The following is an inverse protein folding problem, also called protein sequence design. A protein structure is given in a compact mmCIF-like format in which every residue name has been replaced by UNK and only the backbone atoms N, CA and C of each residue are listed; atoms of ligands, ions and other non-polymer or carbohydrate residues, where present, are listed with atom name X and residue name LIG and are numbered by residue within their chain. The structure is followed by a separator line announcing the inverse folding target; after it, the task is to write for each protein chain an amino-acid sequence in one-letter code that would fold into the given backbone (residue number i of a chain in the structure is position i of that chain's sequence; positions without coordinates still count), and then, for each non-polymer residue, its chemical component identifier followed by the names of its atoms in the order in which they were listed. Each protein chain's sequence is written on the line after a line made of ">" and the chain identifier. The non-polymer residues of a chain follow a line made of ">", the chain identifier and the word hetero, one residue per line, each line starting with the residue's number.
data_IF_645381745130
#
_entry.id   IF_645381745130
#
_cell.length_a   1.000
_cell.length_b   1.000
_cell.length_c   1.000
_cell.angle_alpha   90.00
_cell.angle_beta   90.00
_cell.angle_gamma   90.00
#
_symmetry.space_group_name_H-M   'P 1'
#
loop_
_entity.id
_entity.type
_entity.pdbx_description
1 polymer ?
#
# COMPACT_ATOMS: atom_id res chain seq x y z
N UNK A 1 -16.34 -10.20 -3.39
CA UNK A 1 -16.05 -11.40 -4.39
C UNK A 1 -16.55 -12.29 -4.18
N UNK A 2 -17.36 -12.31 -5.85
CA UNK A 2 -18.33 -13.45 -5.98
C UNK A 2 -17.51 -14.88 -5.31
N UNK A 3 -18.97 -15.56 -5.86
CA UNK A 3 -18.76 -17.42 -5.21
C UNK A 3 -17.88 -17.93 -6.75
N UNK A 4 -18.05 -17.19 -8.12
CA UNK A 4 -17.83 -17.67 -8.98
C UNK A 4 -16.08 -17.13 -9.35
N UNK A 5 -15.74 -16.18 -8.89
CA UNK A 5 -14.39 -15.49 -8.87
C UNK A 5 -13.71 -16.74 -7.91
N UNK A 6 -14.26 -17.07 -6.55
CA UNK A 6 -13.43 -17.75 -6.55
C UNK A 6 -13.49 -19.15 -6.89
N UNK A 7 -14.50 -19.93 -7.32
CA UNK A 7 -14.13 -21.01 -8.36
C UNK A 7 -13.32 -21.03 -8.96
N UNK A 8 -13.00 -19.78 -10.07
CA UNK A 8 -12.50 -20.02 -10.90
C UNK A 8 -10.48 -19.74 -10.07
N UNK A 9 -10.61 -19.18 -9.42
CA UNK A 9 -9.27 -18.90 -8.76
C UNK A 9 -8.75 -20.74 -8.14
N UNK A 10 -9.59 -21.48 -7.52
CA UNK A 10 -9.21 -22.23 -7.51
C UNK A 10 -8.93 -23.49 -9.20
N UNK A 11 -10.19 -23.66 -9.95
CA UNK A 11 -10.03 -24.15 -11.21
C UNK A 11 -8.62 -23.79 -12.00
N UNK A 12 -8.28 -22.23 -12.66
CA UNK A 12 -7.41 -21.62 -13.20
C UNK A 12 -6.24 -22.43 -12.60
N UNK A 13 -5.90 -23.17 -11.48
CA UNK A 13 -4.55 -23.53 -11.04
C UNK A 13 -4.73 -24.66 -10.52
N UNK A 14 -5.60 -25.83 -10.67
CA UNK A 14 -5.70 -27.04 -10.32
C UNK A 14 -5.26 -27.90 -11.75
N UNK A 15 -5.02 -29.03 -11.41
CA UNK A 15 -4.32 -30.01 -12.01
C UNK A 15 -4.85 -30.22 -13.50
N UNK A 16 -6.14 -30.90 -12.06
CA UNK A 16 -7.42 -31.44 -12.81
C UNK A 16 -8.03 -30.57 -13.86
N UNK A 17 -7.74 -28.53 -14.29
CA UNK A 17 -8.29 -27.97 -14.90
C UNK A 17 -8.13 -28.51 -16.14
N UNK A 18 -9.32 -28.34 -17.07
CA UNK A 18 -9.68 -28.33 -18.50
C UNK A 18 -10.66 -27.03 -19.25
N UNK A 19 -10.02 -26.68 -20.43
CA UNK A 19 -11.03 -25.40 -21.08
C UNK A 19 -11.83 -26.50 -22.37
N UNK A 20 -12.83 -25.42 -22.29
CA UNK A 20 -13.54 -25.98 -22.74
C UNK A 20 -14.15 -24.60 -23.89
N UNK A 21 -14.89 -24.83 -24.71
CA UNK A 21 -15.10 -23.61 -25.86
C UNK A 21 -16.44 -23.04 -25.40
N UNK A 22 -17.58 -23.93 -24.91
CA UNK A 22 -18.43 -23.14 -24.75
C UNK A 22 -18.82 -22.92 -23.04
N UNK A 23 -17.99 -24.20 -21.82
CA UNK A 23 -18.02 -24.02 -20.88
C UNK A 23 -16.90 -22.58 -19.85
N UNK A 24 -15.87 -22.24 -20.76
CA UNK A 24 -14.51 -21.94 -20.29
C UNK A 24 -13.80 -22.90 -19.27
N UNK A 25 -13.24 -22.92 -17.84
CA UNK A 25 -13.04 -23.91 -17.46
C UNK A 25 -13.53 -24.68 -16.90
N UNK A 26 -13.29 -26.13 -17.04
CA UNK A 26 -14.24 -26.76 -16.17
C UNK A 26 -13.03 -28.07 -15.61
N UNK A 27 -13.29 -29.07 -14.89
CA UNK A 27 -13.15 -29.93 -14.51
C UNK A 27 -13.08 -31.20 -15.34
N UNK A 28 -11.76 -32.01 -15.30
CA UNK A 28 -10.93 -32.79 -15.94
C UNK A 28 -11.43 -34.31 -15.85
N UNK A 29 -12.26 -34.14 -13.87
CA UNK A 29 -12.86 -35.40 -13.69
C UNK A 29 -14.10 -36.06 -13.84
N UNK A 30 -15.26 -34.70 -13.96
CA UNK A 30 -16.66 -34.54 -14.18
C UNK A 30 -16.73 -34.11 -15.26
N UNK A 31 -16.55 -33.22 -16.05
CA UNK A 31 -16.52 -32.43 -17.30
C UNK A 31 -18.07 -31.06 -17.17
N UNK A 32 -17.62 -30.91 -15.91
CA UNK A 32 -18.63 -30.40 -15.39
C UNK A 32 -17.63 -28.16 -14.77
N UNK A 33 -18.71 -27.22 -14.92
CA UNK A 33 -18.14 -26.03 -13.91
C UNK A 33 -18.19 -26.47 -12.82
N UNK A 34 -17.22 -25.96 -12.03
CA UNK A 34 -16.71 -25.84 -10.69
C UNK A 34 -18.08 -25.56 -9.93
N UNK A 35 -18.42 -26.32 -8.87
CA UNK A 35 -19.79 -26.48 -7.93
C UNK A 35 -19.25 -26.40 -6.58
N UNK A 36 -18.80 -26.12 -5.84
CA UNK A 36 -18.55 -26.15 -4.40
C UNK A 36 -18.33 -24.78 -3.35
N UNK A 37 -18.40 -24.74 -2.11
CA UNK A 37 -19.17 -23.54 -1.71
C UNK A 37 -17.25 -23.03 -1.21
N UNK A 38 -16.38 -23.98 -0.82
CA UNK A 38 -14.93 -23.57 -0.14
C UNK A 38 -14.05 -23.87 -0.75
N UNK A 39 -13.86 -25.01 -1.06
CA UNK A 39 -12.61 -25.65 -2.14
C UNK A 39 -12.90 -26.97 -2.71
N UNK A 40 -12.30 -26.97 -3.54
CA UNK A 40 -12.40 -28.60 -4.56
C UNK A 40 -11.76 -29.51 -3.36
N UNK A 41 -12.37 -31.18 -3.06
CA UNK A 41 -11.54 -31.59 -2.87
C UNK A 41 -10.91 -32.94 -2.93
N UNK A 42 -10.91 -32.84 -4.63
CA UNK A 42 -9.85 -32.82 -5.36
C UNK A 42 -9.15 -32.02 -5.86
N UNK A 43 -8.52 -31.02 -5.26
CA UNK A 43 -8.11 -29.66 -5.69
C UNK A 43 -6.80 -30.22 -6.03
N UNK A 44 -5.60 -30.08 -6.78
CA UNK A 44 -4.20 -30.90 -6.87
C UNK A 44 -3.66 -29.24 -7.37
N UNK A 45 -2.85 -28.61 -6.84
CA UNK A 45 -2.28 -27.74 -6.93
C UNK A 45 -1.66 -28.05 -8.37
N UNK A 46 -1.67 -27.12 -9.77
CA UNK A 46 -0.59 -27.53 -10.60
C UNK A 46 0.77 -26.12 -10.42
N UNK A 47 1.62 -26.72 -9.86
CA UNK A 47 3.12 -25.58 -9.59
C UNK A 47 3.57 -25.30 -10.94
N UNK A 48 3.79 -25.36 -12.18
CA UNK A 48 4.09 -25.10 -13.14
C UNK A 48 3.24 -23.61 -13.73
N UNK A 49 1.48 -24.32 -13.40
CA UNK A 49 0.79 -22.88 -14.13
C UNK A 49 0.88 -22.03 -13.12
N UNK A 50 0.97 -22.31 -12.15
CA UNK A 50 1.17 -21.24 -11.04
C UNK A 50 2.53 -20.22 -11.27
N UNK A 51 3.54 -21.11 -11.37
CA UNK A 51 5.13 -20.18 -11.42
C UNK A 51 4.86 -19.46 -12.93
N UNK A 52 4.34 -20.08 -13.93
CA UNK A 52 3.93 -19.30 -15.31
C UNK A 52 3.51 -17.87 -14.95
N UNK A 53 2.59 -18.22 -14.08
CA UNK A 53 1.58 -17.03 -14.08
C UNK A 53 2.16 -15.71 -12.91
N UNK A 54 2.74 -16.27 -12.24
CA UNK A 54 3.72 -15.33 -11.22
C UNK A 54 4.69 -15.10 -11.97
N UNK A 55 5.70 -15.74 -12.93
CA UNK A 55 6.59 -14.76 -13.82
C UNK A 55 5.58 -13.61 -14.75
N UNK A 56 4.33 -14.23 -15.47
CA UNK A 56 3.74 -13.46 -16.25
C UNK A 56 3.49 -11.77 -15.47
N UNK A 57 2.71 -12.45 -14.12
CA UNK A 57 2.44 -10.93 -13.37
C UNK A 57 3.68 -9.78 -12.70
N UNK A 58 5.03 -10.79 -12.56
CA UNK A 58 6.11 -10.16 -12.56
C UNK A 58 6.38 -9.22 -13.53
N UNK A 59 6.31 -9.77 -15.00
CA UNK A 59 7.64 -9.04 -16.23
C UNK A 59 6.00 -7.94 -16.15
N UNK A 60 4.71 -8.11 -16.54
CA UNK A 60 3.57 -7.12 -16.30
C UNK A 60 4.18 -6.12 -15.53
N UNK A 61 4.32 -6.46 -13.91
CA UNK A 61 5.08 -5.16 -13.30
C UNK A 61 6.14 -4.52 -13.51
N UNK A 62 6.95 -5.29 -13.88
CA UNK A 62 8.77 -4.44 -14.22
C UNK A 62 8.24 -4.00 -15.67
N UNK A 63 7.41 -4.39 -16.98
CA UNK A 63 7.11 -3.97 -17.74
C UNK A 63 6.57 -2.04 -17.55
N UNK A 64 5.63 -1.97 -16.32
CA UNK A 64 4.81 -1.30 -16.51
C UNK A 64 5.37 0.26 -15.10
N UNK A 65 6.44 -0.58 -14.57
CA UNK A 65 7.00 0.76 -13.70
C UNK A 65 8.97 0.24 -13.98
N UNK A 66 9.50 -0.31 -14.72
CA UNK A 66 10.90 -0.45 -15.28
C UNK A 66 11.76 0.93 -15.23
N UNK A 67 10.50 1.59 -16.03
CA UNK A 67 11.35 3.16 -16.22
C UNK A 67 12.47 4.21 -14.78
N UNK A 68 11.92 3.80 -13.44
CA UNK A 68 12.08 4.89 -13.21
C UNK A 68 12.64 4.64 -11.77
N UNK A 69 13.47 3.65 -11.53
CA UNK A 69 14.83 3.52 -10.80
C UNK A 69 15.50 4.49 -11.04
N UNK A 70 15.97 4.99 -11.93
CA UNK A 70 16.82 5.90 -12.41
C UNK A 70 16.88 6.94 -11.71
N UNK A 71 15.43 7.46 -11.77
CA UNK A 71 15.14 8.66 -11.26
C UNK A 71 14.85 9.33 -9.87
N UNK A 72 14.85 8.18 -9.26
CA UNK A 72 14.63 8.62 -7.73
C UNK A 72 15.76 8.61 -6.83
N UNK A 73 16.91 7.69 -7.66
CA UNK A 73 17.92 8.32 -6.73
C UNK A 73 18.44 9.63 -7.12
N UNK A 74 18.55 9.91 -8.33
CA UNK A 74 19.06 11.23 -8.67
C UNK A 74 18.00 12.49 -8.19
N UNK A 75 16.71 12.67 -7.81
CA UNK A 75 15.76 13.14 -7.47
C UNK A 75 15.48 13.55 -5.56
N UNK A 76 16.26 12.57 -4.81
CA UNK A 76 16.58 12.50 -3.74
C UNK A 76 17.87 12.47 -3.11
N UNK A 77 18.68 12.59 -3.83
CA UNK A 77 20.08 12.63 -3.45
C UNK A 77 19.83 14.21 -3.33
N UNK A 78 19.44 14.64 -4.59
CA UNK A 78 19.85 16.31 -5.06
C UNK A 78 18.90 17.26 -3.96
N UNK A 79 18.03 17.02 -3.78
CA UNK A 79 16.70 18.18 -3.23
C UNK A 79 16.23 18.25 -1.67
N UNK A 80 16.13 16.78 -1.08
CA UNK A 80 15.60 16.97 -0.03
C UNK A 80 16.83 15.45 1.20
N UNK A 81 17.87 16.84 1.75
CA UNK A 81 18.10 15.83 3.19
C UNK A 81 17.24 14.80 3.86
N UNK A 82 17.82 13.27 3.50
CA UNK A 82 17.32 12.10 3.46
C UNK A 82 17.26 11.80 5.15
N UNK A 83 18.21 12.62 5.56
CA UNK A 83 18.49 12.14 7.14
C UNK A 83 17.11 12.98 8.21
N UNK A 84 16.95 14.05 7.76
CA UNK A 84 15.84 14.35 8.80
C UNK A 84 14.35 13.75 8.77
N UNK A 85 13.96 13.57 7.07
CA UNK A 85 12.87 12.69 6.96
C UNK A 85 12.56 11.38 7.81
N UNK A 86 13.99 10.50 6.91
CA UNK A 86 13.78 9.03 7.23
C UNK A 86 13.48 9.23 9.19
N UNK A 87 14.24 9.75 9.75
CA UNK A 87 13.95 9.57 11.22
C UNK A 87 12.20 10.05 11.77
N UNK A 88 11.62 10.50 11.12
CA UNK A 88 10.35 11.01 11.20
C UNK A 88 9.30 9.87 10.53
N UNK A 89 9.93 8.91 9.56
CA UNK A 89 9.29 7.41 9.03
C UNK A 89 9.63 6.17 9.61
N UNK A 90 10.65 6.55 10.72
CA UNK A 90 10.83 5.18 11.18
C UNK A 90 10.10 4.61 11.00
N UNK A 91 10.00 2.87 10.50
CA UNK A 91 9.21 1.80 10.64
C UNK A 91 8.04 1.97 11.73
N UNK A 92 7.11 1.93 12.08
CA UNK A 92 6.01 2.34 13.41
C UNK A 92 5.79 1.09 13.92
N UNK A 93 5.91 -0.01 12.84
CA UNK A 93 5.96 -1.44 13.40
C UNK A 93 7.27 -2.53 13.40
N UNK A 94 7.34 -3.52 14.45
CA UNK A 94 8.05 -4.35 14.13
C UNK A 94 7.60 -5.63 14.33
N UNK A 95 6.77 -6.10 13.08
CA UNK A 95 6.24 -7.37 12.93
C UNK A 95 6.86 -8.44 13.00
N UNK A 96 7.36 -9.06 13.89
CA UNK A 96 8.20 -10.20 14.13
C UNK A 96 7.42 -11.73 13.95
N UNK A 97 6.34 -11.99 14.14
CA UNK A 97 5.18 -12.84 14.23
C UNK A 97 3.84 -12.50 13.35
N UNK A 98 2.92 -13.21 12.54
CA UNK A 98 1.63 -13.50 11.80
C UNK A 98 1.15 -12.90 12.71
N UNK A 99 0.40 -13.22 14.11
CA UNK A 99 -0.69 -12.55 15.08
C UNK A 99 -0.31 -11.32 15.37
N UNK A 100 0.81 -10.53 15.46
CA UNK A 100 0.85 -9.17 15.74
C UNK A 100 0.01 -8.36 14.28
N UNK A 101 0.02 -9.12 13.08
CA UNK A 101 -0.50 -8.59 11.76
C UNK A 101 -1.98 -8.35 12.15
N UNK A 102 -2.39 -9.66 12.64
CA UNK A 102 -4.20 -9.79 12.25
C UNK A 102 -4.67 -8.66 13.44
N UNK A 103 -6.01 -8.28 12.96
CA UNK A 103 -6.76 -7.40 13.45
C UNK A 103 -6.46 -5.71 13.41
N UNK A 104 -5.34 -5.58 12.48
CA UNK A 104 -4.54 -4.18 12.44
C UNK A 104 -6.04 -3.44 11.85
N UNK A 105 -5.88 -2.14 12.49
CA UNK A 105 -6.84 -0.69 11.47
C UNK A 105 -6.13 0.61 11.43
N UNK A 106 -5.31 0.16 10.22
CA UNK A 106 -4.60 1.18 9.71
C UNK A 106 -5.03 2.26 9.46
N UNK A 107 -5.24 3.71 9.80
CA UNK A 107 -5.71 4.92 9.61
C UNK A 107 -5.34 5.56 8.35
N UNK A 108 -5.79 6.95 8.21
CA UNK A 108 -5.37 7.68 7.12
C UNK A 108 -4.20 8.34 7.92
N UNK A 109 -2.67 8.58 7.29
CA UNK A 109 -1.53 9.72 7.64
C UNK A 109 -1.90 10.72 7.22
N UNK A 110 -1.96 11.78 8.54
CA UNK A 110 -1.81 13.15 8.57
C UNK A 110 -0.35 13.56 8.26
N UNK A 111 0.61 12.53 7.94
CA UNK A 111 1.92 13.14 7.74
C UNK A 111 2.16 14.78 6.92
N UNK A 112 1.43 14.94 5.77
CA UNK A 112 1.76 16.42 5.43
C UNK A 112 1.91 17.56 6.23
N UNK A 113 0.38 17.39 6.85
CA UNK A 113 -0.17 18.65 7.58
C UNK A 113 0.97 18.73 9.19
N UNK A 114 1.33 17.38 9.80
CA UNK A 114 2.15 17.28 10.30
C UNK A 114 3.45 17.82 10.48
N UNK A 115 4.05 17.40 9.01
CA UNK A 115 5.47 18.10 8.22
C UNK A 115 4.70 19.61 7.95
N UNK A 116 3.51 20.65 7.81
CA UNK A 116 3.42 21.53 7.41
C UNK A 116 3.36 22.61 8.88
N UNK A 117 2.93 21.88 10.13
CA UNK A 117 2.69 22.59 11.58
C UNK A 117 3.67 22.50 11.87
N UNK A 118 5.10 22.02 11.36
CA UNK A 118 6.52 21.94 11.55
C UNK A 118 7.51 23.15 10.93
N UNK A 119 7.47 23.45 9.69
CA UNK A 119 7.30 24.39 9.07
C UNK A 119 7.16 25.72 9.47
N UNK A 120 5.42 25.78 9.77
CA UNK A 120 5.41 27.28 10.09
C UNK A 120 6.22 27.39 12.00
N UNK A 121 6.17 26.39 12.51
CA UNK A 121 6.60 26.42 13.81
C UNK A 121 8.06 27.00 13.73
N UNK A 122 8.95 26.48 12.55
CA UNK A 122 10.15 26.68 12.11
C UNK A 122 10.35 28.32 12.01
N UNK A 123 9.82 28.44 10.56
CA UNK A 123 8.96 29.83 10.83
C UNK A 123 8.82 30.86 11.42
N UNK A 124 8.15 30.44 12.66
CA UNK A 124 7.55 31.02 13.14
C UNK A 124 9.03 31.66 14.68
N UNK A 125 9.57 30.30 14.99
CA UNK A 125 10.94 31.09 15.91
C UNK A 125 11.86 31.97 15.13
N UNK A 126 11.69 31.47 13.36
CA UNK A 126 13.15 32.43 12.79
C UNK A 126 12.52 33.83 13.18
N UNK A 127 11.51 34.08 12.85
CA UNK A 127 10.45 35.52 12.80
C UNK A 127 10.65 36.29 14.16
N UNK A 128 10.78 35.32 15.04
CA UNK A 128 10.89 35.81 16.63
C UNK A 128 12.46 36.29 17.09
N UNK A 129 13.07 35.38 16.64
CA UNK A 129 14.50 35.32 16.90
C UNK A 129 15.01 36.80 15.64
N UNK A 130 14.39 36.89 14.64
CA UNK A 130 15.13 38.53 13.77
C UNK A 130 14.04 39.45 14.41
N UNK A 131 12.83 39.56 15.12
CA UNK A 131 12.77 40.57 15.90
C UNK A 131 13.68 41.09 16.99
N UNK A 132 13.99 40.07 17.86
CA UNK A 132 15.00 40.64 18.77
C UNK A 132 16.72 41.33 18.19
N UNK A 133 17.24 40.28 17.53
CA UNK A 133 17.94 41.37 16.58
C UNK A 133 18.03 42.69 15.79
N UNK A 134 16.86 42.42 14.90
CA UNK A 134 16.86 43.75 14.31
C UNK A 134 15.21 44.06 13.48
N UNK A 135 15.16 45.23 14.66
CA UNK A 135 13.79 45.42 14.67
C UNK A 135 13.21 46.52 13.31
N UNK A 136 13.09 45.39 12.12
CA UNK A 136 12.27 46.07 11.02
C UNK A 136 10.61 45.76 11.10
N UNK A 137 9.98 46.80 10.36
CA UNK A 137 8.64 47.27 10.34
C UNK A 137 8.07 45.36 9.67
N UNK A 138 8.58 44.96 8.80
CA UNK A 138 8.15 43.49 8.19
C UNK A 138 7.78 42.31 9.22
N UNK A 139 9.35 42.28 9.97
CA UNK A 139 8.99 40.77 10.55
C UNK A 139 7.75 40.75 11.55
N UNK A 140 7.35 41.97 12.30
CA UNK A 140 6.23 41.80 12.94
C UNK A 140 4.96 41.22 12.20
N UNK A 141 4.58 41.35 10.95
CA UNK A 141 3.40 41.20 9.93
C UNK A 141 4.00 40.20 9.66
N UNK A 142 5.17 39.76 9.39
CA UNK A 142 4.92 37.89 8.85
C UNK A 142 5.46 36.84 10.05
N UNK A 143 5.43 37.72 11.37
CA UNK A 143 5.27 36.52 12.63
C UNK A 143 3.69 36.32 13.01
N UNK A 144 2.82 37.50 12.74
CA UNK A 144 1.41 36.93 13.17
C UNK A 144 1.07 36.47 11.74
N UNK A 145 1.22 36.54 10.77
CA UNK A 145 0.68 35.71 9.98
C UNK A 145 1.05 34.02 9.59
N UNK A 146 2.54 33.93 10.50
CA UNK A 146 2.96 32.16 10.28
C UNK A 146 2.30 31.69 11.76
N UNK A 147 2.38 32.84 12.69
CA UNK A 147 1.13 32.41 13.80
C UNK A 147 -0.09 31.59 13.75
N UNK A 148 -0.94 32.82 12.85
CA UNK A 148 -2.37 32.44 12.23
C UNK A 148 -2.18 30.95 11.56
N UNK A 149 -1.28 31.06 10.43
CA UNK A 149 -1.25 29.62 9.94
C UNK A 149 -1.20 28.58 10.62
N UNK A 150 -0.20 28.52 11.32
CA UNK A 150 0.15 27.29 12.34
C UNK A 150 -0.97 27.11 13.37
N UNK A 151 -2.18 28.25 13.61
CA UNK A 151 -3.21 27.64 14.45
C UNK A 151 -4.22 27.39 13.55
N UNK A 152 -4.38 27.55 12.57
CA UNK A 152 -5.19 27.10 11.51
C UNK A 152 -5.13 25.27 11.02
N UNK A 153 -3.84 25.37 10.72
CA UNK A 153 -3.16 23.93 10.76
C UNK A 153 -3.27 22.97 11.59
N UNK A 154 -3.25 23.45 12.94
CA UNK A 154 -3.68 22.96 14.56
C UNK A 154 -5.19 22.57 14.57
N UNK A 155 -5.85 23.65 13.99
CA UNK A 155 -7.39 23.26 14.11
C UNK A 155 -7.78 22.54 13.11
N UNK A 156 -7.47 22.65 11.75
CA UNK A 156 -7.56 21.05 11.50
C UNK A 156 -7.04 20.01 11.77
N UNK A 157 -5.90 19.81 11.61
CA UNK A 157 -5.94 18.27 12.25
C UNK A 157 -6.45 18.03 13.98
N UNK A 158 -6.85 18.53 14.57
CA UNK A 158 -7.77 18.53 15.72
C UNK A 158 -9.19 17.81 15.75
N UNK A 159 -9.82 18.77 14.35
CA UNK A 159 -11.03 18.57 13.73
C UNK A 159 -11.34 17.50 12.68
N UNK A 160 -10.30 16.92 12.48
CA UNK A 160 -10.09 15.52 11.20
C UNK A 160 -9.91 14.11 12.05
N UNK A 161 -11.09 13.08 11.98
CA UNK A 161 -11.31 12.17 12.72
C UNK A 161 -10.29 11.11 12.08
N UNK A 162 -9.85 10.47 12.26
CA UNK A 162 -8.67 9.31 11.67
C UNK A 162 -9.74 8.09 10.91
N UNK A 163 -10.07 8.11 9.63
CA UNK A 163 -10.77 7.17 9.28
C UNK A 163 -9.79 6.07 8.85
N UNK A 164 -10.42 4.47 9.34
CA UNK A 164 -9.75 3.14 8.84
C UNK A 164 -9.96 3.23 7.05
N UNK A 165 -8.73 3.07 6.86
CA UNK A 165 -8.43 2.77 5.15
C UNK A 165 -8.01 1.48 5.15
N UNK A 166 -7.29 0.80 6.24
CA UNK A 166 -7.30 -0.62 5.54
C UNK A 166 -6.87 -1.42 7.35
N UNK A 167 -7.43 -2.24 6.80
CA UNK A 167 -7.88 -3.51 8.31
C UNK A 167 -7.55 -5.19 7.48
N UNK A 168 -6.68 -5.76 8.66
CA UNK A 168 -6.17 -7.11 8.66
C UNK A 168 -7.02 -7.93 9.49
N UNK A 169 -6.76 -9.33 8.99
CA UNK A 169 -7.83 -10.19 9.35
C UNK A 169 -7.06 -11.94 8.80
N UNK A 170 -7.23 -12.50 9.51
CA UNK A 170 -6.63 -13.79 9.74
C UNK A 170 -7.02 -14.50 8.01
N UNK A 171 -8.03 -14.51 7.14
CA UNK A 171 -7.89 -14.71 5.94
C UNK A 171 -7.18 -13.43 4.60
N UNK A 172 -7.02 -12.17 4.58
CA UNK A 172 -6.87 -10.94 3.89
C UNK A 172 -6.59 -10.10 4.74
N UNK A 173 -6.75 -9.02 4.12
CA UNK A 173 -6.84 -7.22 4.55
C UNK A 173 -8.18 -6.64 3.62
N UNK A 174 -8.73 -5.79 3.83
CA UNK A 174 -9.79 -5.14 3.49
C UNK A 174 -9.35 -3.67 3.49
N UNK A 175 -9.17 -3.55 1.72
CA UNK A 175 -8.76 -1.58 1.90
C UNK A 175 -9.73 -1.32 0.81
N UNK A 176 -9.97 -0.44 0.29
CA UNK A 176 -11.21 0.79 0.49
C UNK A 176 -12.09 -0.48 -0.21
N UNK A 177 -12.83 -0.77 0.84
CA UNK A 177 -14.09 -1.95 1.04
C UNK A 177 -13.59 -2.42 0.07
N UNK A 178 -12.52 -3.50 -0.28
CA UNK A 178 -12.61 -4.57 -0.99
C UNK A 178 -11.44 -5.51 -0.55
N UNK A 179 -11.53 -6.29 0.05
CA UNK A 179 -11.31 -7.80 0.11
C UNK A 179 -10.35 -8.59 -0.24
N UNK A 180 -9.07 -8.50 0.05
CA UNK A 180 -8.06 -9.30 -1.36
C UNK A 180 -7.81 -9.94 0.07
N UNK A 181 -7.48 -11.76 0.05
CA UNK A 181 -7.27 -12.65 0.57
C UNK A 181 -5.86 -13.17 0.52
N UNK A 182 -5.13 -13.43 1.48
CA UNK A 182 -3.60 -13.88 1.10
C UNK A 182 -3.44 -14.45 0.78
N UNK A 183 -4.28 -16.21 0.37
CA UNK A 183 -3.83 -16.51 -0.48
C UNK A 183 -4.14 -16.25 -1.93
N UNK A 184 -4.84 -15.39 -2.37
CA UNK A 184 -4.56 -14.96 -3.59
C UNK A 184 -3.33 -14.20 -4.13
N UNK A 185 -2.50 -13.76 -3.27
CA UNK A 185 -0.98 -12.66 -3.58
C UNK A 185 -0.48 -13.75 -3.86
N UNK A 186 -0.09 -13.38 -5.56
CA UNK A 186 1.41 -14.53 -6.18
C UNK A 186 2.46 -13.76 -6.01
N UNK A 187 2.30 -12.24 -5.87
CA UNK A 187 3.37 -11.38 -6.28
C UNK A 187 3.32 -9.75 -5.99
N UNK A 188 4.54 -9.57 -5.41
CA UNK A 188 4.26 -8.30 -4.56
C UNK A 188 5.68 -7.01 -4.70
N UNK A 189 5.09 -6.31 -5.35
CA UNK A 189 6.30 -4.99 -5.36
C UNK A 189 6.18 -3.81 -5.14
N UNK A 190 6.42 -3.14 -4.24
CA UNK A 190 6.75 -1.64 -4.09
C UNK A 190 6.82 -0.79 -5.55
N UNK A 191 6.09 0.37 -6.20
CA UNK A 191 6.17 0.51 -7.29
C UNK A 191 6.08 2.45 -6.81
N UNK A 192 6.67 3.29 -7.83
CA UNK A 192 6.78 4.62 -7.73
C UNK A 192 6.09 4.73 -8.89
N UNK A 193 4.67 5.59 -8.94
CA UNK A 193 4.09 6.51 -10.49
C UNK A 193 5.04 8.00 -10.93
N UNK A 194 5.15 7.91 -12.15
CA UNK A 194 5.41 9.38 -12.66
C UNK A 194 4.21 10.45 -12.74
N UNK A 195 3.22 10.57 -11.91
CA UNK A 195 3.00 11.07 -11.66
C UNK A 195 3.35 12.54 -10.70
N UNK A 196 3.16 14.32 -10.72
CA UNK A 196 3.75 15.07 -10.21
C UNK A 196 4.06 14.42 -8.51
N UNK A 197 3.35 13.73 -8.27
CA UNK A 197 3.89 13.76 -6.85
C UNK A 197 4.14 11.85 -7.07
N UNK A 198 5.16 11.89 -6.20
CA UNK A 198 5.39 10.49 -5.77
C UNK A 198 4.52 9.54 -5.15
N UNK A 199 3.63 9.27 -5.70
CA UNK A 199 2.81 8.47 -4.63
C UNK A 199 3.65 6.74 -4.54
N UNK A 200 3.53 6.47 -3.32
CA UNK A 200 3.88 5.40 -2.81
C UNK A 200 2.83 4.15 -2.79
N UNK A 201 2.79 3.25 -3.74
CA UNK A 201 2.08 2.55 -4.32
C UNK A 201 2.66 0.78 -4.32
N UNK A 202 1.58 -0.01 -4.06
CA UNK A 202 2.25 -1.54 -4.24
C UNK A 202 1.37 -2.38 -5.05
N UNK A 203 1.91 -2.85 -5.93
CA UNK A 203 1.48 -3.69 -7.45
C UNK A 203 1.64 -4.96 -6.76
N UNK A 204 0.33 -5.56 -6.61
CA UNK A 204 0.09 -6.89 -6.11
C UNK A 204 -0.63 -7.71 -7.32
N UNK A 205 0.10 -9.13 -7.68
CA UNK A 205 -0.33 -9.74 -8.64
C UNK A 205 -1.35 -10.76 -8.13
N UNK A 206 -2.28 -11.10 -8.36
CA UNK A 206 -3.38 -12.06 -7.46
C UNK A 206 -3.56 -13.18 -8.53
N UNK A 207 -4.03 -14.37 -7.80
CA UNK A 207 -4.59 -15.60 -8.55
C UNK A 207 -5.79 -15.30 -9.63
N UNK A 208 -6.70 -14.20 -8.90
CA UNK A 208 -8.31 -14.32 -9.47
C UNK A 208 -8.58 -12.60 -10.02
N UNK A 209 -7.63 -11.26 -9.56
CA UNK A 209 -8.20 -9.99 -10.09
C UNK A 209 -7.00 -9.26 -11.33
N UNK A 210 -5.72 -10.51 -11.08
CA UNK A 210 -4.41 -10.19 -12.23
C UNK A 210 -3.83 -8.75 -10.86
N UNK A 211 -3.39 -7.65 -11.37
CA UNK A 211 -2.57 -6.57 -11.08
C UNK A 211 -3.13 -5.91 -10.02
N UNK A 212 -3.28 -5.61 -9.09
CA UNK A 212 -4.14 -4.92 -8.03
C UNK A 212 -3.28 -3.94 -7.92
N UNK A 213 -3.47 -2.01 -7.81
CA UNK A 213 -2.34 -1.29 -7.10
C UNK A 213 -3.38 -1.13 -5.54
N UNK A 214 -2.48 -1.11 -4.74
CA UNK A 214 -2.72 -0.08 -3.27
C UNK A 214 -1.79 1.06 -3.70
N UNK A 215 -2.49 2.34 -3.35
CA UNK A 215 -1.98 3.37 -2.87
C UNK A 215 -1.90 3.71 -0.84
N UNK A 216 -0.53 3.35 -0.77
CA UNK A 216 0.23 3.79 0.66
C UNK A 216 0.54 5.10 1.28
N UNK A 217 0.19 6.44 0.40
CA UNK A 217 0.71 7.46 0.55
C UNK A 217 0.08 7.64 1.49
N UNK A 218 -1.13 7.53 2.02
CA UNK A 218 -2.16 8.10 2.84
C UNK A 218 -2.35 6.98 3.83
N UNK A 219 -1.45 6.32 3.80
CA UNK A 219 -1.65 5.15 5.15
C UNK A 219 -0.94 5.70 6.12
N UNK A 220 -1.15 5.59 7.40
CA UNK A 220 -0.20 5.39 8.28
C UNK A 220 0.84 4.15 8.48
N UNK A 221 1.41 3.44 7.49
CA UNK A 221 2.08 2.30 7.69
C UNK A 221 3.32 2.14 6.76
N UNK A 222 4.74 2.20 6.80
CA UNK A 222 5.61 2.37 5.72
C UNK A 222 5.16 1.35 4.96
N UNK A 223 6.10 1.59 3.65
CA UNK A 223 6.25 0.80 2.85
C UNK A 223 6.28 -0.74 3.10
N UNK A 224 7.06 -0.94 3.84
CA UNK A 224 8.48 -2.17 3.96
C UNK A 224 7.39 -2.55 5.11
N UNK A 225 6.83 -2.24 6.25
CA UNK A 225 5.83 -2.88 7.13
C UNK A 225 5.01 -3.38 6.43
N UNK A 226 3.98 -2.81 5.36
CA UNK A 226 2.88 -3.38 4.92
C UNK A 226 3.80 -4.50 3.83
N UNK A 227 4.88 -4.89 3.29
CA UNK A 227 5.12 -6.28 2.17
C UNK A 227 5.70 -6.88 3.49
N UNK A 228 6.07 -6.81 4.78
CA UNK A 228 6.24 -7.33 6.37
C UNK A 228 5.41 -8.20 6.41
N UNK A 229 4.10 -7.38 6.43
CA UNK A 229 2.65 -7.62 6.50
C UNK A 229 2.33 -9.01 5.73
N UNK A 230 2.45 -8.55 3.92
CA UNK A 230 2.23 -9.64 3.12
C UNK A 230 2.88 -11.00 3.65
N UNK A 231 4.16 -10.95 3.74
CA UNK A 231 5.67 -11.66 3.81
C UNK A 231 5.23 -12.97 5.06
N UNK A 232 4.80 -11.70 6.07
CA UNK A 232 4.00 -12.79 7.08
C UNK A 232 2.60 -13.59 7.23
N UNK A 233 1.80 -13.11 6.14
CA UNK A 233 0.83 -13.76 6.22
C UNK A 233 0.89 -14.80 4.98
N UNK A 234 1.51 -14.60 3.72
CA UNK A 234 1.36 -15.24 2.69
C UNK A 234 2.56 -16.50 3.04
N UNK A 235 2.67 -17.24 3.63
CA UNK A 235 3.49 -18.13 3.83
C UNK A 235 3.47 -18.95 4.63
N UNK A 236 2.01 -18.93 4.77
CA UNK A 236 1.39 -19.78 6.29
C UNK A 236 0.13 -20.25 5.55
N UNK A 237 -0.03 -20.75 4.39
CA UNK A 237 -1.86 -20.92 4.25
C UNK A 237 -1.07 -22.12 3.21
#
# INVERSE_FOLDING_TARGET
>A
MTERENHLMFCKFCSKSSKSLNLGIICSLTNKQADFFNKCDAYIENSKSLESEKKSLESQIDEKYDNMRDIISYVLENIFGIYFFDSIFKSKYDFLKKEQTQKLKIQNSYQHIKILILVFLILTIICIIKLFINYDEFWPKFSVFTLSALLINLSILKLRKPKILLTTDSEGFTYSNKKIKWNEILVYKSVTTEERYSYKKIALGTKSRGIIEIDISNLNIGIKDFLKIIELNKNVA
#
